data_IF_123916342822
#
_entry.id   IF_123916342822
#
_cell.length_a   1.000
_cell.length_b   1.000
_cell.length_c   1.000
_cell.angle_alpha   90.00
_cell.angle_beta   90.00
_cell.angle_gamma   90.00
#
_symmetry.space_group_name_H-M   'P 1'
#
loop_
_entity.id
_entity.type
_entity.pdbx_description
1 polymer ?
#
# COMPACT_ATOMS: atom_id res chain seq x y z
N UNK A 1 2.13 -10.83 32.25
CA UNK A 1 2.26 -9.18 31.95
C UNK A 1 2.29 -8.84 30.70
N UNK A 2 1.32 -8.71 29.73
CA UNK A 2 1.43 -8.52 28.01
C UNK A 2 2.02 -6.80 28.37
N UNK A 3 3.33 -6.24 27.73
CA UNK A 3 3.46 -4.82 28.00
C UNK A 3 2.83 -4.79 26.47
N UNK A 4 2.01 -3.64 26.41
CA UNK A 4 2.03 -3.03 25.89
C UNK A 4 2.67 -2.10 25.07
N UNK A 5 2.95 -2.85 23.94
CA UNK A 5 3.84 -2.46 22.65
C UNK A 5 3.18 -1.61 21.71
N UNK A 6 4.11 -1.27 21.06
CA UNK A 6 3.88 -0.72 19.73
C UNK A 6 3.61 -1.74 18.53
N UNK A 7 2.68 -1.71 18.12
CA UNK A 7 2.14 -2.88 16.97
C UNK A 7 2.58 -2.37 15.71
N UNK A 8 2.32 -1.45 15.24
CA UNK A 8 2.28 -0.66 13.66
C UNK A 8 3.53 0.90 14.18
N UNK A 9 4.39 0.83 13.26
CA UNK A 9 5.21 1.75 12.97
C UNK A 9 5.33 2.06 11.69
N UNK A 10 5.07 3.28 11.21
CA UNK A 10 4.96 3.81 10.08
C UNK A 10 6.25 4.84 9.71
N UNK A 11 7.08 4.43 9.23
CA UNK A 11 8.03 5.47 8.98
C UNK A 11 8.05 6.42 7.57
N UNK A 12 8.25 7.58 7.07
CA UNK A 12 8.01 8.29 6.26
C UNK A 12 9.67 8.52 5.27
N UNK A 13 9.98 7.24 4.76
CA UNK A 13 11.63 7.35 4.66
C UNK A 13 11.69 8.94 3.19
N UNK A 14 11.09 7.96 2.13
CA UNK A 14 11.09 9.28 1.08
C UNK A 14 9.85 10.07 0.32
N UNK A 15 9.99 10.86 -0.20
CA UNK A 15 8.82 11.57 -1.08
C UNK A 15 9.13 11.40 -2.50
N UNK A 16 7.94 11.36 -3.21
CA UNK A 16 7.74 11.52 -4.85
C UNK A 16 8.34 12.69 -5.29
N UNK A 17 8.05 13.59 -4.69
CA UNK A 17 8.30 15.09 -4.73
C UNK A 17 10.22 15.38 -4.47
N UNK A 18 10.89 14.58 -3.80
CA UNK A 18 12.37 14.46 -3.13
C UNK A 18 12.82 13.73 -3.95
N UNK A 19 12.53 13.28 -5.49
CA UNK A 19 12.89 12.89 -6.82
C UNK A 19 13.05 14.41 -7.92
N UNK A 20 12.91 15.61 -7.08
CA UNK A 20 13.03 17.00 -7.99
C UNK A 20 14.25 17.47 -6.96
N UNK A 21 14.97 16.98 -5.92
CA UNK A 21 16.29 17.36 -5.41
C UNK A 21 17.50 16.86 -6.75
N UNK A 22 18.87 16.97 -6.15
CA UNK A 22 19.76 16.53 -7.37
C UNK A 22 20.24 15.20 -7.70
N UNK A 23 20.59 15.09 -8.45
CA UNK A 23 20.59 13.74 -8.69
C UNK A 23 21.24 12.73 -8.04
N UNK A 24 22.81 13.48 -7.82
CA UNK A 24 23.70 12.95 -6.71
C UNK A 24 22.83 12.51 -5.07
N UNK A 25 22.47 13.84 -5.27
CA UNK A 25 21.52 13.34 -3.58
C UNK A 25 20.34 12.66 -3.47
N UNK A 26 19.58 12.28 -4.72
CA UNK A 26 18.61 11.00 -4.95
C UNK A 26 19.57 9.61 -5.04
N UNK A 27 20.55 9.71 -5.90
CA UNK A 27 21.69 8.57 -5.97
C UNK A 27 22.10 8.17 -4.33
N UNK A 28 22.63 8.98 -3.53
CA UNK A 28 22.46 8.95 -1.93
C UNK A 28 21.99 8.32 -0.97
N UNK A 29 20.91 8.63 -1.22
CA UNK A 29 19.30 8.55 -0.44
C UNK A 29 19.23 6.90 -1.22
N UNK A 30 19.60 6.56 -2.85
CA UNK A 30 18.71 5.13 -2.64
C UNK A 30 19.82 4.17 -2.47
N UNK A 31 21.19 4.82 -2.49
CA UNK A 31 22.23 3.52 -2.19
C UNK A 31 22.34 3.52 -1.00
N UNK A 32 21.93 4.34 0.63
CA UNK A 32 21.58 4.59 1.95
C UNK A 32 20.59 3.96 2.14
N UNK A 33 19.49 3.14 1.22
CA UNK A 33 18.02 2.16 1.62
C UNK A 33 18.71 1.02 1.27
N UNK A 34 19.36 0.47 0.29
CA UNK A 34 19.90 0.15 -0.04
C UNK A 34 20.76 -1.39 0.73
N UNK A 35 22.23 -0.47 1.62
CA UNK A 35 22.36 -0.31 2.83
C UNK A 35 21.63 -0.62 3.74
N UNK A 36 20.86 0.07 4.32
CA UNK A 36 19.63 -0.46 5.64
C UNK A 36 19.01 -1.62 5.05
N UNK A 37 18.55 -2.14 4.09
CA UNK A 37 17.72 -3.59 3.44
C UNK A 37 18.08 -4.63 3.89
N UNK A 38 19.98 -4.39 2.71
CA UNK A 38 21.02 -5.01 3.31
C UNK A 38 21.60 -5.51 4.93
N UNK A 39 21.72 -4.30 5.20
CA UNK A 39 21.77 -4.85 7.33
C UNK A 39 20.97 -5.62 7.70
N UNK A 40 19.46 -5.16 7.30
CA UNK A 40 18.26 -5.93 8.08
C UNK A 40 17.84 -7.21 7.61
N UNK A 41 18.22 -7.28 6.32
CA UNK A 41 18.58 -8.99 5.75
C UNK A 41 19.62 -9.55 6.43
N UNK A 42 20.88 -9.36 6.48
CA UNK A 42 21.82 -9.80 7.25
C UNK A 42 21.54 -10.20 8.61
N UNK A 43 20.66 -9.10 9.42
CA UNK A 43 20.44 -8.88 10.94
C UNK A 43 18.69 -10.30 11.09
N UNK A 44 18.42 -10.78 9.94
CA UNK A 44 16.88 -11.25 9.96
C UNK A 44 16.50 -12.19 11.16
N UNK A 45 17.72 -12.88 11.83
CA UNK A 45 17.60 -14.04 12.99
C UNK A 45 16.85 -13.06 14.00
N UNK A 46 17.47 -11.42 14.11
CA UNK A 46 16.83 -10.56 15.21
C UNK A 46 15.09 -10.23 14.52
N UNK A 47 15.35 -9.85 13.28
CA UNK A 47 13.93 -9.19 13.16
C UNK A 47 12.81 -10.45 13.19
N UNK A 48 13.23 -11.75 12.89
CA UNK A 48 12.61 -12.97 13.21
C UNK A 48 12.16 -12.96 15.03
N UNK A 49 13.07 -13.26 15.55
CA UNK A 49 12.85 -13.09 16.96
C UNK A 49 11.95 -12.12 17.83
N UNK A 50 11.66 -10.83 17.34
CA UNK A 50 10.67 -9.82 17.44
C UNK A 50 9.78 -9.80 16.66
N UNK A 51 9.58 -10.82 15.99
CA UNK A 51 8.63 -10.89 15.04
C UNK A 51 7.97 -9.96 14.00
N UNK A 52 8.56 -9.07 13.50
CA UNK A 52 9.04 -8.41 12.84
C UNK A 52 8.30 -8.40 11.67
N UNK A 53 6.97 -7.67 11.36
CA UNK A 53 6.98 -7.94 9.42
C UNK A 53 7.46 -6.46 8.64
N UNK A 54 7.98 -6.67 8.08
CA UNK A 54 8.53 -5.64 7.07
C UNK A 54 7.69 -5.17 5.95
N UNK A 55 7.40 -3.78 5.83
CA UNK A 55 6.26 -3.97 4.29
C UNK A 55 7.16 -2.41 4.29
N UNK A 56 7.07 -2.59 2.26
CA UNK A 56 8.09 -1.02 1.28
C UNK A 56 6.14 -0.87 1.09
N UNK A 57 5.63 0.50 1.12
CA UNK A 57 4.03 1.13 0.69
C UNK A 57 4.91 2.34 -0.13
N UNK A 58 4.24 2.94 -1.25
CA UNK A 58 4.07 3.81 -1.86
C UNK A 58 4.41 3.37 -3.66
N UNK A 59 4.92 4.04 -4.25
CA UNK A 59 5.03 3.89 -5.65
C UNK A 59 6.81 2.84 -5.70
N UNK A 60 6.56 1.90 -5.32
CA UNK A 60 8.06 1.28 -5.59
C UNK A 60 8.31 0.72 -7.13
N UNK A 61 7.86 1.29 -8.50
CA UNK A 61 7.96 1.32 -9.64
C UNK A 61 9.36 2.41 -9.71
N UNK A 62 9.05 3.50 -8.82
CA UNK A 62 10.32 4.49 -8.69
C UNK A 62 11.26 4.07 -8.25
N UNK A 63 11.63 2.76 -7.65
CA UNK A 63 12.93 2.67 -6.78
C UNK A 63 14.11 2.10 -8.15
N UNK A 64 14.93 2.47 -8.10
CA UNK A 64 15.90 1.63 -8.17
C UNK A 64 15.73 0.06 -8.13
N UNK A 65 16.40 -0.79 -9.43
CA UNK A 65 16.21 -2.10 -9.13
C UNK A 65 16.61 -2.83 -8.14
N UNK A 66 18.03 -2.51 -7.91
CA UNK A 66 18.64 -3.29 -6.73
C UNK A 66 18.06 -2.93 -5.68
N UNK A 67 17.68 -1.76 -5.02
CA UNK A 67 16.62 -1.60 -3.76
C UNK A 67 15.43 -2.48 -3.80
N UNK A 68 14.36 -2.31 -5.10
CA UNK A 68 13.23 -2.89 -5.23
C UNK A 68 13.46 -4.62 -5.20
N UNK A 69 14.70 -4.86 -5.62
CA UNK A 69 14.99 -6.54 -5.26
C UNK A 69 15.06 -6.75 -3.77
N UNK A 70 15.99 -5.48 -3.35
CA UNK A 70 16.23 -6.13 -1.77
C UNK A 70 15.19 -5.64 -1.16
N UNK A 71 13.73 -4.85 -1.03
CA UNK A 71 12.63 -4.64 -0.07
C UNK A 71 12.24 -5.56 -0.92
N UNK A 72 11.64 -6.14 -1.66
CA UNK A 72 10.69 -7.89 -1.94
C UNK A 72 11.39 -8.98 -1.41
N UNK A 73 13.03 -9.07 -1.39
CA UNK A 73 13.16 -9.93 -0.35
C UNK A 73 13.35 -9.73 1.00
N UNK A 74 13.69 -8.96 1.63
CA UNK A 74 13.08 -8.80 2.92
C UNK A 74 11.71 -8.75 3.20
N UNK A 75 10.83 -8.23 2.57
CA UNK A 75 9.03 -8.45 2.75
C UNK A 75 9.19 -10.17 2.97
N UNK A 76 9.68 -10.72 2.08
CA UNK A 76 9.42 -11.84 1.92
C UNK A 76 9.72 -12.73 3.00
N UNK A 77 11.21 -12.29 3.41
CA UNK A 77 11.74 -12.78 4.61
C UNK A 77 10.66 -12.74 5.62
N UNK A 78 9.68 -11.79 6.02
CA UNK A 78 9.43 -11.11 7.33
C UNK A 78 7.74 -11.37 6.79
N UNK A 79 7.35 -11.89 5.78
CA UNK A 79 5.86 -11.95 5.60
C UNK A 79 4.82 -12.63 6.54
N UNK A 80 5.67 -13.90 7.35
CA UNK A 80 4.95 -14.53 8.27
C UNK A 80 5.09 -13.98 9.69
N UNK A 81 5.62 -13.17 10.16
CA UNK A 81 5.68 -12.41 11.31
C UNK A 81 4.47 -11.75 11.50
N UNK A 82 3.85 -11.17 12.66
CA UNK A 82 2.46 -10.91 12.94
C UNK A 82 2.83 -9.57 13.79
N UNK A 83 3.30 -9.71 15.44
CA UNK A 83 3.59 -9.23 16.31
C UNK A 83 3.72 -7.96 16.15
N UNK A 84 4.60 -7.39 15.16
CA UNK A 84 4.87 -5.95 15.11
C UNK A 84 4.87 -5.70 13.28
N UNK A 85 4.23 -4.64 12.82
CA UNK A 85 4.66 -4.28 11.43
C UNK A 85 5.44 -2.67 11.55
N UNK A 86 6.60 -2.97 10.82
CA UNK A 86 7.57 -1.80 10.50
C UNK A 86 6.36 -1.67 9.10
N UNK A 87 6.02 -0.31 8.63
CA UNK A 87 5.23 0.03 7.17
C UNK A 87 6.54 1.19 6.64
N UNK A 88 7.19 1.10 5.97
CA UNK A 88 8.76 2.15 5.38
C UNK A 88 7.83 2.87 4.01
N UNK A 89 7.41 3.81 4.22
CA UNK A 89 6.68 4.64 3.50
C UNK A 89 7.83 5.27 2.23
N UNK A 90 7.93 4.85 1.29
CA UNK A 90 9.17 5.17 -0.24
C UNK A 90 8.59 5.17 -1.03
N UNK A 91 8.93 6.52 -2.05
CA UNK A 91 8.41 6.93 -3.48
C UNK A 91 7.06 7.12 -2.78
N UNK A 92 6.31 7.76 -1.79
CA UNK A 92 5.12 8.03 -1.53
C UNK A 92 4.82 9.81 -0.62
N UNK A 93 3.85 9.62 -1.85
CA UNK A 93 2.65 10.97 -1.22
C UNK A 93 1.44 10.38 -0.92
N UNK A 94 0.61 11.58 -0.26
CA UNK A 94 -0.98 11.03 0.14
C UNK A 94 -1.30 11.15 -1.01
N UNK A 95 -1.34 12.26 -1.91
CA UNK A 95 -1.91 12.49 -3.54
C UNK A 95 -2.01 11.25 -3.81
N UNK A 96 -1.08 10.80 -4.20
CA UNK A 96 -0.50 9.83 -4.78
C UNK A 96 -1.38 8.35 -4.44
N UNK A 97 -1.12 7.91 -3.10
CA UNK A 97 -2.04 7.00 -2.22
C UNK A 97 -3.45 7.38 -2.66
N UNK A 98 -3.94 8.44 -2.47
CA UNK A 98 -5.59 8.42 -2.64
C UNK A 98 -6.09 8.33 -4.05
N UNK A 99 -4.98 9.01 -5.16
CA UNK A 99 -5.38 8.39 -6.17
C UNK A 99 -4.99 7.42 -6.80
N UNK A 100 -4.36 6.64 -5.90
CA UNK A 100 -3.76 4.72 -6.56
C UNK A 100 -5.17 4.38 -6.07
N UNK A 101 -5.72 4.37 -4.75
CA UNK A 101 -6.76 3.51 -3.75
C UNK A 101 -8.08 4.03 -4.02
N UNK A 102 -8.18 5.09 -4.91
CA UNK A 102 -9.37 5.33 -6.27
C UNK A 102 -9.28 4.63 -7.26
N UNK A 103 -8.66 4.38 -7.85
CA UNK A 103 -7.83 3.27 -9.41
C UNK A 103 -8.51 2.23 -8.86
N UNK A 104 -7.94 1.51 -7.57
CA UNK A 104 -7.60 0.27 -7.21
C UNK A 104 -9.33 -0.11 -7.02
N UNK A 105 -9.83 0.68 -5.97
CA UNK A 105 -11.22 0.75 -5.79
C UNK A 105 -12.55 0.30 -6.52
N UNK A 106 -12.11 1.40 -7.90
CA UNK A 106 -12.30 1.17 -9.40
C UNK A 106 -12.50 -0.14 -10.24
N UNK A 107 -11.35 -0.39 -10.22
CA UNK A 107 -11.15 -1.87 -11.03
C UNK A 107 -11.43 -2.81 -10.13
N UNK A 108 -11.94 -2.91 -8.86
CA UNK A 108 -12.53 -3.97 -8.09
C UNK A 108 -14.21 -4.08 -8.57
N UNK A 109 -14.74 -2.95 -8.01
CA UNK A 109 -16.09 -2.57 -8.65
C UNK A 109 -16.46 -3.78 -10.65
N UNK A 110 -15.07 -2.37 -11.04
CA UNK A 110 -15.25 -3.13 -12.44
C UNK A 110 -15.43 -4.27 -13.05
N UNK A 111 -14.68 -5.06 -11.61
CA UNK A 111 -14.51 -6.87 -12.07
C UNK A 111 -15.81 -7.68 -11.26
N UNK A 112 -16.20 -6.91 -9.93
CA UNK A 112 -17.59 -7.51 -9.25
C UNK A 112 -18.85 -7.19 -10.06
N UNK A 113 -18.82 -6.02 -11.24
CA UNK A 113 -19.85 -5.55 -11.99
C UNK A 113 -19.98 -7.07 -13.41
N UNK A 114 -18.33 -6.93 -14.23
CA UNK A 114 -18.67 -7.82 -15.42
C UNK A 114 -18.71 -9.66 -14.40
N UNK A 115 -18.10 -9.60 -13.23
CA UNK A 115 -18.66 -10.90 -12.78
C UNK A 115 -20.14 -11.21 -12.78
N UNK A 116 -21.14 -10.18 -11.68
CA UNK A 116 -22.12 -10.43 -11.92
C UNK A 116 -22.62 -10.65 -12.92
N UNK A 117 -22.45 -9.99 -14.21
CA UNK A 117 -23.11 -9.56 -15.33
C UNK A 117 -23.28 -11.15 -15.52
N UNK A 118 -22.00 -12.06 -15.95
CA UNK A 118 -22.05 -12.77 -16.61
C UNK A 118 -22.85 -14.21 -16.19
N UNK A 119 -22.89 -14.17 -14.52
CA UNK A 119 -23.78 -14.63 -14.29
C UNK A 119 -25.61 -14.46 -14.08
N UNK A 120 -25.94 -13.34 -14.26
CA UNK A 120 -27.25 -13.25 -14.49
C UNK A 120 -27.61 -13.79 -15.86
N UNK A 121 -26.60 -13.72 -17.21
CA UNK A 121 -26.66 -13.95 -18.65
C UNK A 121 -27.20 -15.43 -18.56
N UNK A 122 -26.29 -16.16 -17.86
CA UNK A 122 -26.40 -17.54 -17.60
C UNK A 122 -27.83 -18.32 -17.53
N UNK A 123 -28.57 -17.68 -16.29
CA UNK A 123 -29.43 -17.76 -15.45
C UNK A 123 -30.83 -17.31 -16.46
N UNK A 124 -30.75 -16.76 -17.97
CA UNK A 124 -31.59 -15.96 -18.50
C UNK A 124 -32.37 -17.04 -19.72
N UNK A 125 -32.68 -17.93 -19.66
CA UNK A 125 -33.64 -18.72 -20.67
C UNK A 125 -34.55 -18.94 -20.27
N UNK A 126 -35.53 -18.11 -20.52
CA UNK A 126 -37.10 -18.19 -20.04
C UNK A 126 -37.58 -16.69 -20.61
N UNK A 127 -38.49 -17.04 -21.99
CA UNK A 127 -39.38 -16.53 -22.42
C UNK A 127 -39.56 -15.10 -21.61
N UNK A 128 -39.40 -13.99 -22.52
CA UNK A 128 -40.88 -12.91 -22.24
C UNK A 128 -41.44 -11.83 -21.12
N UNK A 129 -40.84 -10.34 -20.82
CA UNK A 129 -41.56 -9.41 -21.44
C UNK A 129 -40.98 -8.43 -21.39
N UNK A 130 -41.05 -7.06 -22.14
CA UNK A 130 -40.29 -6.08 -22.16
C UNK A 130 -40.79 -5.21 -21.29
N UNK A 131 -39.90 -4.64 -20.07
CA UNK A 131 -40.30 -3.26 -19.39
C UNK A 131 -39.13 -2.22 -19.34
N UNK A 132 -39.60 -1.33 -20.40
CA UNK A 132 -38.93 0.23 -20.21
C UNK A 132 -38.15 0.37 -18.34
N UNK A 133 -37.03 0.15 -17.96
CA UNK A 133 -36.74 0.48 -17.18
C UNK A 133 -35.59 2.09 -17.40
N UNK A 134 -36.03 3.39 -16.51
CA UNK A 134 -35.32 4.79 -17.22
C UNK A 134 -34.11 4.47 -16.67
N UNK A 135 -33.17 4.52 -17.44
CA UNK A 135 -31.68 4.38 -16.98
C UNK A 135 -30.67 5.21 -16.42
N UNK A 136 -31.08 5.17 -14.78
CA UNK A 136 -30.78 6.00 -14.16
C UNK A 136 -28.88 4.91 -14.08
N UNK A 137 -27.79 5.90 -14.75
CA UNK A 137 -26.73 5.55 -14.83
C UNK A 137 -26.52 4.74 -13.00
N UNK A 138 -26.21 3.69 -12.80
CA UNK A 138 -25.87 3.02 -11.61
C UNK A 138 -24.50 3.35 -11.26
N UNK A 139 -24.37 4.60 -10.93
CA UNK A 139 -22.90 4.55 -10.09
C UNK A 139 -22.58 3.73 -9.05
N UNK A 140 -22.03 2.84 -9.57
CA UNK A 140 -21.14 1.91 -8.60
C UNK A 140 -20.34 2.77 -7.97
N UNK A 141 -20.81 3.35 -6.91
CA UNK A 141 -19.70 4.70 -6.02
C UNK A 141 -19.30 3.85 -5.20
N UNK A 142 -17.77 3.91 -5.22
CA UNK A 142 -16.70 3.08 -4.62
C UNK A 142 -17.42 4.41 -3.13
N UNK A 143 -17.33 2.58 -2.33
CA UNK A 143 -17.54 2.96 -0.62
C UNK A 143 -16.32 3.33 -0.47
N UNK A 144 -16.78 4.16 1.09
CA UNK A 144 -15.71 4.63 2.14
C UNK A 144 -14.30 3.69 2.40
N UNK A 145 -15.47 2.46 2.36
CA UNK A 145 -14.61 1.19 2.87
C UNK A 145 -13.91 0.57 2.14
N UNK A 146 -14.32 0.57 1.12
CA UNK A 146 -13.18 -0.03 -0.69
C UNK A 146 -12.22 0.85 -0.50
N UNK A 147 -12.20 2.13 -0.11
CA UNK A 147 -10.61 2.80 -0.06
C UNK A 147 -9.97 2.80 1.24
N UNK A 148 -10.66 2.63 2.23
CA UNK A 148 -9.58 2.27 3.23
C UNK A 148 -8.84 0.82 3.71
N UNK A 149 -9.66 -0.27 2.81
CA UNK A 149 -8.82 -1.29 2.51
C UNK A 149 -7.71 -0.88 1.23
N UNK A 150 -7.91 -0.23 0.65
CA UNK A 150 -6.73 0.19 -0.59
C UNK A 150 -5.40 1.12 -0.33
N UNK A 151 -5.83 1.66 0.87
CA UNK A 151 -4.82 2.56 1.21
C UNK A 151 -3.44 2.05 1.55
N UNK A 152 -2.28 2.45 1.67
CA UNK A 152 -1.07 2.05 1.69
C UNK A 152 -1.02 2.07 3.62
N UNK A 153 -1.19 3.43 4.25
CA UNK A 153 -1.09 3.42 5.76
C UNK A 153 -2.71 2.38 6.63
N UNK A 154 -2.42 1.56 6.65
CA UNK A 154 -3.73 0.81 7.07
C UNK A 154 -3.05 -0.02 8.76
N UNK A 155 -3.51 0.05 10.07
CA UNK A 155 -4.39 0.86 10.68
C UNK A 155 -4.41 2.44 9.91
N UNK A 156 -5.03 3.27 10.43
CA UNK A 156 -4.38 4.54 10.33
C UNK A 156 -3.97 4.96 11.73
N UNK A 157 -2.58 5.87 12.12
CA UNK A 157 -1.79 5.82 13.19
C UNK A 157 -2.26 7.00 14.26
N UNK A 158 -2.26 6.25 15.50
CA UNK A 158 -2.92 7.02 16.67
C UNK A 158 -2.04 8.21 16.99
N UNK A 159 -0.68 8.68 16.78
CA UNK A 159 0.26 9.46 16.58
C UNK A 159 1.07 9.76 15.66
N UNK A 160 1.22 10.97 14.65
CA UNK A 160 2.18 11.59 13.60
C UNK A 160 3.18 12.06 14.67
N UNK A 161 4.02 11.71 14.46
CA UNK A 161 5.21 12.69 15.11
C UNK A 161 6.29 13.33 13.48
N UNK A 162 6.73 14.46 13.52
CA UNK A 162 7.46 15.40 13.20
C UNK A 162 8.28 15.57 13.40
N UNK A 163 9.56 15.56 13.20
CA UNK A 163 11.05 16.12 13.85
C UNK A 163 11.49 16.79 12.90
N UNK A 164 11.91 18.02 13.55
CA UNK A 164 12.79 18.90 12.31
C UNK A 164 12.12 20.32 13.00
N UNK A 165 10.76 20.97 13.00
CA UNK A 165 10.16 21.58 13.70
C UNK A 165 9.49 22.47 13.05
N UNK A 166 9.29 21.85 11.59
CA UNK A 166 8.49 22.67 10.63
C UNK A 166 6.95 21.93 10.63
N UNK A 167 5.87 23.23 10.92
CA UNK A 167 4.48 23.08 10.78
C UNK A 167 4.24 22.16 9.69
N UNK A 168 2.80 21.36 9.53
CA UNK A 168 1.92 21.16 8.45
C UNK A 168 0.82 21.80 8.06
#
# INVERSE_FOLDING_TARGET
>A
METGGVKYATIYAFSIDNFRRKPHEVQYVMDLMLEKIEGMIMEESIINAYDICVRFVGNLKLLSEPVKTAADKIMRATANNSKCVLLIAVCYTSTDEIVHAVEESSELNSNEVCNNQELEEANATGSGTVIQIENMESYSGIKLVDLENNTYINPYPDVLIRTSGETV
#
